data_IF_700877002610
#
_entry.id   IF_700877002610
#
_cell.length_a   1.000
_cell.length_b   1.000
_cell.length_c   1.000
_cell.angle_alpha   90.00
_cell.angle_beta   90.00
_cell.angle_gamma   90.00
#
_symmetry.space_group_name_H-M   'P 1'
#
loop_
_entity.id
_entity.type
_entity.pdbx_description
1 polymer ?
#
# COMPACT_ATOMS: atom_id res chain seq x y z
N UNK A 1 -29.09 -2.52 -1.57
CA UNK A 1 -28.54 -3.70 -1.11
C UNK A 1 -26.70 -3.12 -1.31
N UNK A 2 -26.08 -4.37 -0.28
CA UNK A 2 -24.76 -3.69 -0.74
C UNK A 2 -23.88 -4.36 -1.16
N UNK A 3 -22.72 -3.87 -1.76
CA UNK A 3 -21.44 -4.99 -2.90
C UNK A 3 -20.22 -4.25 -2.57
N UNK A 4 -19.60 -5.22 -1.80
CA UNK A 4 -18.20 -4.93 -1.33
C UNK A 4 -17.21 -5.37 -2.55
N UNK A 5 -16.50 -4.41 -3.06
CA UNK A 5 -15.07 -4.88 -3.92
C UNK A 5 -14.10 -4.67 -3.49
N UNK A 6 -13.60 -5.65 -2.82
CA UNK A 6 -12.03 -6.32 -2.69
C UNK A 6 -11.23 -5.86 -3.27
N UNK A 7 -10.20 -4.97 -3.60
CA UNK A 7 -8.97 -4.86 -4.48
C UNK A 7 -7.77 -4.98 -3.76
N UNK A 8 -6.97 -5.80 -4.90
CA UNK A 8 -5.54 -5.50 -4.92
C UNK A 8 -4.55 -5.00 -6.24
N UNK A 9 -3.86 -4.39 -6.11
CA UNK A 9 -2.92 -3.80 -7.35
C UNK A 9 -2.81 -4.79 -8.49
N UNK A 10 -2.93 -6.13 -9.02
CA UNK A 10 -2.82 -6.50 -9.51
C UNK A 10 -3.97 -6.77 -10.24
N UNK A 11 -5.50 -6.80 -9.77
CA UNK A 11 -6.39 -7.60 -9.96
C UNK A 11 -8.02 -6.01 -10.09
N UNK A 12 -7.41 -5.17 -9.81
CA UNK A 12 -8.66 -4.23 -9.08
C UNK A 12 -9.07 -3.69 -10.23
N UNK A 13 -8.58 -3.22 -11.38
CA UNK A 13 -9.50 -3.35 -13.27
C UNK A 13 -10.73 -4.24 -13.35
N UNK A 14 -10.20 -5.62 -13.46
CA UNK A 14 -11.22 -6.92 -13.83
C UNK A 14 -12.56 -6.62 -12.87
N UNK A 15 -12.02 -6.47 -11.10
CA UNK A 15 -12.66 -6.53 -10.02
C UNK A 15 -13.90 -5.54 -10.23
N UNK A 16 -13.30 -4.42 -10.47
CA UNK A 16 -14.32 -2.84 -10.75
C UNK A 16 -14.94 -2.98 -11.94
N UNK A 17 -14.77 -4.01 -13.10
CA UNK A 17 -15.57 -3.99 -14.23
C UNK A 17 -16.70 -4.85 -14.24
N UNK A 18 -16.37 -5.92 -12.57
CA UNK A 18 -17.48 -7.11 -12.56
C UNK A 18 -18.07 -6.78 -11.87
N UNK A 19 -17.78 -5.48 -10.71
CA UNK A 19 -19.17 -4.99 -9.85
C UNK A 19 -20.21 -3.76 -10.61
N UNK A 20 -19.38 -3.53 -11.91
CA UNK A 20 -20.27 -2.65 -12.99
C UNK A 20 -20.46 -3.31 -13.85
N UNK A 21 -20.70 -4.92 -13.77
CA UNK A 21 -21.39 -5.39 -14.71
C UNK A 21 -22.69 -5.98 -14.55
N UNK A 22 -22.47 -6.51 -12.80
CA UNK A 22 -23.15 -7.50 -11.83
C UNK A 22 -23.89 -6.62 -11.17
N UNK A 23 -23.41 -5.55 -10.20
CA UNK A 23 -23.78 -5.38 -9.38
C UNK A 23 -25.96 -4.41 -9.84
N UNK A 24 -26.27 -4.85 -8.97
CA UNK A 24 -28.22 -4.49 -8.71
C UNK A 24 -27.47 -2.45 -9.44
N UNK A 25 -28.23 -1.57 -9.94
CA UNK A 25 -28.53 -0.15 -10.04
C UNK A 25 -28.75 0.25 -8.75
N UNK A 26 -29.56 -0.03 -7.81
CA UNK A 26 -29.38 0.69 -6.59
C UNK A 26 -28.59 -0.08 -5.20
N UNK A 27 -27.64 -0.72 -5.81
CA UNK A 27 -26.65 -1.27 -4.84
C UNK A 27 -25.48 -0.02 -4.44
N UNK A 28 -25.17 0.27 -2.73
CA UNK A 28 -24.46 0.93 -2.50
C UNK A 28 -22.81 -0.06 -2.73
N UNK A 29 -22.15 0.39 -3.69
CA UNK A 29 -20.82 0.07 -3.90
C UNK A 29 -19.79 0.76 -3.06
N UNK A 30 -19.38 -0.56 -2.22
CA UNK A 30 -17.93 0.21 -1.35
C UNK A 30 -16.59 -0.58 -2.04
N UNK A 31 -15.35 0.71 -1.85
CA UNK A 31 -14.33 -0.03 -2.52
C UNK A 31 -13.78 -0.34 -1.07
N UNK A 32 -12.69 -1.19 -1.00
CA UNK A 32 -12.02 -1.72 0.17
C UNK A 32 -10.33 -2.33 -0.69
N UNK A 33 -9.39 -1.38 -0.19
CA UNK A 33 -8.17 -1.73 -1.30
C UNK A 33 -7.75 -2.66 0.46
N UNK A 34 -6.78 -3.10 -0.01
CA UNK A 34 -6.02 -4.79 0.64
C UNK A 34 -4.53 -4.66 0.36
N UNK A 35 -3.86 -4.06 1.21
CA UNK A 35 -2.15 -4.11 1.07
C UNK A 35 -1.72 -5.42 1.72
N UNK A 36 -0.45 -5.62 0.65
CA UNK A 36 -0.02 -6.57 1.52
C UNK A 36 1.10 -5.79 2.37
N UNK A 37 1.15 -7.15 3.23
CA UNK A 37 2.40 -6.04 4.65
C UNK A 37 3.75 -6.86 4.74
N UNK A 38 4.23 -7.64 3.52
CA UNK A 38 5.27 -8.07 3.74
C UNK A 38 6.66 -7.11 3.32
N UNK A 39 6.08 -6.25 2.43
CA UNK A 39 7.28 -5.02 2.11
C UNK A 39 7.99 -4.11 2.82
N UNK A 40 7.06 -3.72 3.70
CA UNK A 40 7.05 -2.75 4.95
C UNK A 40 8.40 -3.42 5.86
N UNK A 41 7.80 -4.74 5.96
CA UNK A 41 8.76 -5.40 6.88
C UNK A 41 9.73 -6.00 6.71
N UNK A 42 10.16 -6.24 5.25
CA UNK A 42 11.37 -6.43 5.00
C UNK A 42 12.67 -5.48 4.90
N UNK A 43 12.02 -4.30 4.68
CA UNK A 43 12.37 -2.77 4.87
C UNK A 43 13.01 -2.87 6.19
N UNK A 44 12.51 -2.59 7.05
CA UNK A 44 12.45 -2.65 8.62
C UNK A 44 13.45 -3.99 9.14
N UNK A 45 13.07 -4.97 8.79
CA UNK A 45 14.31 -5.84 9.18
C UNK A 45 15.50 -6.00 8.60
N UNK A 46 15.67 -5.64 7.51
CA UNK A 46 16.85 -5.33 7.28
C UNK A 46 17.48 -4.03 7.57
N UNK A 47 17.27 -3.18 7.73
CA UNK A 47 17.61 -1.81 8.32
C UNK A 47 17.86 -2.09 10.08
N UNK A 48 17.09 -2.47 10.81
CA UNK A 48 17.16 -3.22 11.58
C UNK A 48 18.81 -3.79 12.18
N UNK A 49 18.60 -4.72 11.41
CA UNK A 49 19.94 -5.82 11.17
C UNK A 49 21.37 -5.40 10.93
N UNK A 50 21.35 -3.59 10.63
CA UNK A 50 22.33 -3.16 10.56
C UNK A 50 22.86 -2.12 12.03
N UNK A 51 21.65 -2.18 12.98
CA UNK A 51 21.77 -1.66 13.90
C UNK A 51 22.88 -2.43 15.30
N UNK A 52 23.40 -1.63 15.87
CA UNK A 52 24.97 -2.35 16.38
C UNK A 52 25.98 -2.93 16.06
N UNK A 53 26.29 -2.89 14.68
CA UNK A 53 27.85 -3.15 13.76
C UNK A 53 28.41 -1.22 13.59
N UNK A 54 28.83 -1.66 14.64
CA UNK A 54 29.44 -0.38 15.24
C UNK A 54 29.97 0.82 14.33
N UNK A 55 29.37 1.83 13.97
CA UNK A 55 29.67 3.11 12.70
C UNK A 55 31.07 3.49 13.28
N UNK A 56 32.17 2.86 12.52
CA UNK A 56 32.79 3.11 12.79
C UNK A 56 33.11 4.92 12.43
N UNK A 57 33.48 5.31 13.56
CA UNK A 57 32.99 7.14 14.11
C UNK A 57 34.47 7.94 12.74
N UNK A 58 33.59 8.48 11.94
CA UNK A 58 33.79 9.13 10.67
C UNK A 58 33.09 9.36 9.68
N UNK A 59 32.29 8.21 9.32
CA UNK A 59 30.88 8.33 8.35
C UNK A 59 29.66 8.26 8.98
N UNK A 60 29.07 9.65 9.30
CA UNK A 60 28.03 9.88 9.44
C UNK A 60 27.37 9.16 8.42
N UNK A 61 26.00 8.42 8.04
CA UNK A 61 25.62 8.30 6.81
C UNK A 61 24.55 9.48 6.92
N UNK A 62 24.21 9.72 5.26
CA UNK A 62 24.11 11.35 5.00
C UNK A 62 22.67 11.15 5.77
N UNK A 63 21.98 12.31 6.06
CA UNK A 63 20.62 12.93 5.86
C UNK A 63 19.30 11.74 5.92
N UNK A 64 18.60 11.37 6.95
CA UNK A 64 17.89 10.96 6.80
C UNK A 64 18.32 8.79 7.51
N UNK A 65 19.02 8.52 7.45
CA UNK A 65 19.69 7.88 8.45
C UNK A 65 19.07 7.32 9.79
N UNK A 66 18.64 8.01 10.32
CA UNK A 66 17.96 8.05 11.98
C UNK A 66 16.14 7.37 11.47
N UNK A 67 15.82 8.15 10.07
CA UNK A 67 14.35 6.97 9.59
C UNK A 67 14.16 5.64 9.22
N UNK A 68 13.61 5.19 9.76
CA UNK A 68 13.37 3.87 9.33
C UNK A 68 12.81 3.65 7.96
N UNK A 69 13.34 2.95 6.83
CA UNK A 69 12.74 2.55 5.53
C UNK A 69 11.87 2.22 5.62
N UNK A 70 10.93 1.03 6.29
CA UNK A 70 10.13 0.33 6.46
C UNK A 70 9.25 1.62 6.80
N UNK A 71 8.90 2.34 7.73
CA UNK A 71 8.28 3.46 7.27
C UNK A 71 7.57 4.23 6.08
N UNK A 72 8.66 4.32 5.68
CA UNK A 72 8.67 5.59 4.08
C UNK A 72 8.22 4.40 3.21
N UNK A 73 8.39 3.14 3.15
CA UNK A 73 7.28 2.42 2.30
C UNK A 73 5.72 1.97 2.57
N UNK A 74 5.82 2.18 3.81
CA UNK A 74 4.56 1.88 4.19
C UNK A 74 3.83 3.78 3.52
N UNK A 75 4.48 4.45 3.92
CA UNK A 75 3.45 6.12 3.47
C UNK A 75 3.48 5.82 2.36
N UNK A 76 4.81 5.21 1.35
CA UNK A 76 4.31 5.35 -0.53
C UNK A 76 3.18 3.95 -0.79
N UNK A 77 3.08 2.92 -0.16
CA UNK A 77 2.10 2.16 -0.11
C UNK A 77 0.35 2.81 0.20
N UNK A 78 0.35 3.44 1.10
CA UNK A 78 -0.93 4.06 1.27
C UNK A 78 -1.44 5.21 0.48
N UNK A 79 -0.48 6.24 -0.47
CA UNK A 79 -0.40 6.82 -1.35
C UNK A 79 -0.82 6.31 -2.23
N UNK A 80 -0.30 4.79 -2.71
CA UNK A 80 -0.44 4.53 -3.71
C UNK A 80 -2.10 3.29 -3.55
N UNK A 81 -2.48 2.97 -2.47
CA UNK A 81 -4.20 2.53 -2.23
C UNK A 81 -4.83 3.64 -1.99
N UNK A 82 -4.25 4.95 -1.89
CA UNK A 82 -5.49 6.40 -2.11
C UNK A 82 -5.73 6.90 -3.58
N UNK A 83 -4.66 6.77 -4.14
CA UNK A 83 -4.63 7.11 -5.77
C UNK A 83 -5.47 5.81 -6.20
N UNK A 84 -4.90 4.14 -6.23
CA UNK A 84 -5.86 3.21 -6.69
C UNK A 84 -7.33 3.40 -6.46
N UNK A 85 -7.74 3.54 -4.59
CA UNK A 85 -9.00 3.70 -4.38
C UNK A 85 -9.95 4.64 -5.61
N UNK A 86 -9.34 6.09 -5.84
CA UNK A 86 -9.75 7.39 -6.83
C UNK A 86 -9.46 6.85 -7.82
N UNK A 87 -9.07 5.93 -8.63
CA UNK A 87 -8.98 5.31 -10.56
C UNK A 87 -10.18 4.50 -10.30
N UNK A 88 -10.34 3.68 -9.02
CA UNK A 88 -11.72 2.85 -9.17
C UNK A 88 -12.51 3.25 -9.02
N UNK A 89 -13.17 4.57 -8.36
CA UNK A 89 -14.17 5.45 -8.03
C UNK A 89 -14.57 5.81 -9.41
N UNK A 90 -13.59 6.55 -9.80
CA UNK A 90 -13.37 6.80 -11.02
C UNK A 90 -14.02 6.31 -12.28
N UNK A 91 -13.80 4.84 -11.77
CA UNK A 91 -13.90 3.90 -13.43
C UNK A 91 -15.40 3.25 -13.12
N UNK A 92 -15.84 3.10 -11.87
CA UNK A 92 -17.31 2.74 -11.40
C UNK A 92 -18.13 3.56 -11.86
#
# INVERSE_FOLDING_TARGET
>A
MRVIAWLVEGTWPACVDAVRAHAPEDAEVVLLHVSAADVPGVAHGAFAGLLGRGHRRGHAPGDGWERDPGDQVADLGDASAAELLAAAAARL
#
